data_IF_545459345806
#
_entry.id   IF_545459345806
#
_cell.length_a   1.000
_cell.length_b   1.000
_cell.length_c   1.000
_cell.angle_alpha   90.00
_cell.angle_beta   90.00
_cell.angle_gamma   90.00
#
_symmetry.space_group_name_H-M   'P 1'
#
loop_
_entity.id
_entity.type
_entity.pdbx_description
1 polymer ?
#
# COMPACT_ATOMS: atom_id res chain seq x y z
N UNK A 1 35.95 -12.34 0.90
CA UNK A 1 34.38 -11.73 0.58
C UNK A 1 33.86 -13.35 0.11
N UNK A 2 33.29 -13.84 0.58
CA UNK A 2 32.25 -15.05 0.50
C UNK A 2 31.57 -14.65 -1.12
N UNK A 3 32.20 -15.34 -2.48
CA UNK A 3 31.55 -15.72 -3.45
C UNK A 3 30.37 -15.85 -2.88
N UNK A 4 28.95 -15.19 -3.57
CA UNK A 4 27.33 -15.89 -3.77
C UNK A 4 27.25 -16.57 -5.01
N UNK A 5 26.88 -17.97 -4.91
CA UNK A 5 26.42 -18.23 -6.35
C UNK A 5 24.73 -17.72 -6.78
N UNK A 6 24.32 -17.17 -7.10
CA UNK A 6 23.56 -16.24 -7.67
C UNK A 6 22.71 -17.24 -8.63
N UNK A 7 23.58 -18.40 -8.91
CA UNK A 7 23.26 -19.24 -10.45
C UNK A 7 22.66 -20.51 -9.91
N UNK A 8 22.98 -20.69 -8.64
CA UNK A 8 22.44 -21.71 -8.04
C UNK A 8 21.29 -21.49 -6.95
N UNK A 9 21.55 -20.12 -6.83
CA UNK A 9 20.23 -19.96 -5.41
C UNK A 9 18.70 -19.66 -6.24
N UNK A 10 18.91 -18.75 -7.98
CA UNK A 10 17.98 -18.77 -8.85
C UNK A 10 17.47 -20.09 -9.21
N UNK A 11 18.44 -21.13 -9.53
CA UNK A 11 17.77 -22.22 -10.06
C UNK A 11 17.39 -22.14 -11.64
N UNK A 12 18.25 -21.05 -12.47
CA UNK A 12 17.84 -20.46 -13.47
C UNK A 12 16.84 -19.88 -13.96
N UNK A 13 16.15 -19.52 -12.54
CA UNK A 13 15.20 -18.29 -13.42
C UNK A 13 15.40 -17.05 -12.46
N UNK A 14 15.95 -15.91 -12.76
CA UNK A 14 15.86 -14.75 -12.51
C UNK A 14 14.25 -14.09 -12.42
N UNK A 15 13.95 -13.74 -11.78
CA UNK A 15 12.11 -12.45 -11.61
C UNK A 15 12.55 -11.46 -12.31
N UNK A 16 11.69 -11.61 -13.54
CA UNK A 16 11.84 -9.74 -14.30
C UNK A 16 11.16 -8.56 -13.00
N UNK A 17 10.49 -8.99 -12.05
CA UNK A 17 10.21 -8.00 -11.24
C UNK A 17 11.27 -8.30 -10.13
N UNK A 18 11.75 -6.29 -10.07
CA UNK A 18 12.65 -5.92 -9.35
C UNK A 18 12.04 -6.25 -7.52
N UNK A 19 11.12 -5.80 -7.10
CA UNK A 19 10.47 -6.23 -5.79
C UNK A 19 10.49 -7.74 -5.96
N UNK A 20 9.95 -9.01 -6.82
CA UNK A 20 10.28 -10.04 -6.00
C UNK A 20 12.10 -10.55 -5.79
N UNK A 21 12.57 -10.22 -7.24
CA UNK A 21 14.15 -10.49 -7.08
C UNK A 21 14.70 -9.49 -5.75
N UNK A 22 14.39 -8.63 -5.31
CA UNK A 22 14.89 -8.33 -3.91
C UNK A 22 14.52 -8.68 -2.80
N UNK A 23 13.20 -9.20 -3.11
CA UNK A 23 12.24 -9.94 -1.54
C UNK A 23 13.26 -11.40 -1.38
N UNK A 24 13.33 -11.89 -2.91
CA UNK A 24 14.85 -13.53 -2.64
C UNK A 24 15.58 -12.99 -2.02
N UNK A 25 16.59 -12.17 -2.32
CA UNK A 25 17.63 -11.55 -1.96
C UNK A 25 17.83 -11.25 -0.82
N UNK A 26 16.69 -10.44 0.24
CA UNK A 26 16.62 -10.15 1.64
C UNK A 26 16.69 -11.53 2.34
N UNK A 27 15.73 -12.69 1.54
CA UNK A 27 15.44 -14.02 2.09
C UNK A 27 16.43 -15.30 1.94
N UNK A 28 17.84 -14.57 1.51
CA UNK A 28 18.86 -14.87 1.47
C UNK A 28 19.90 -15.20 2.53
N UNK A 29 19.77 -16.62 3.09
CA UNK A 29 20.17 -16.97 4.33
C UNK A 29 21.31 -17.56 4.48
N UNK A 30 22.23 -17.34 5.18
CA UNK A 30 23.73 -18.34 5.52
C UNK A 30 23.78 -18.49 6.77
N UNK A 31 24.27 -19.73 7.18
CA UNK A 31 24.08 -20.20 8.25
C UNK A 31 23.33 -19.50 9.80
N UNK A 32 21.90 -19.16 9.43
CA UNK A 32 21.30 -18.42 10.17
C UNK A 32 20.91 -17.35 10.17
N UNK A 33 21.30 -16.41 9.20
CA UNK A 33 21.77 -15.19 9.00
C UNK A 33 21.03 -14.55 7.72
N UNK A 34 20.52 -13.92 7.61
CA UNK A 34 20.51 -12.99 6.51
C UNK A 34 21.36 -11.97 5.81
N UNK A 35 22.24 -12.56 5.21
CA UNK A 35 23.25 -11.67 4.74
C UNK A 35 22.91 -10.25 4.14
N UNK A 36 22.34 -10.27 3.09
CA UNK A 36 21.77 -8.70 2.93
C UNK A 36 20.44 -7.93 3.04
N UNK A 37 20.27 -8.47 4.06
CA UNK A 37 19.01 -7.85 5.33
C UNK A 37 18.95 -6.04 5.15
N UNK A 38 19.83 -5.86 5.18
CA UNK A 38 20.14 -4.60 5.08
C UNK A 38 19.90 -3.71 3.79
N UNK A 39 20.59 -4.16 3.11
CA UNK A 39 20.54 -3.78 1.68
C UNK A 39 19.68 -3.82 0.56
N UNK A 40 18.76 -5.16 0.95
CA UNK A 40 17.60 -5.34 0.26
C UNK A 40 16.71 -4.51 0.81
N UNK A 41 16.54 -4.44 2.24
CA UNK A 41 15.52 -3.92 2.84
C UNK A 41 15.75 -2.10 2.73
N UNK A 42 16.88 -1.59 1.72
CA UNK A 42 16.92 -0.12 1.63
C UNK A 42 16.78 -0.52 0.23
N UNK A 43 16.83 -1.40 -0.77
CA UNK A 43 16.18 -1.17 -2.10
C UNK A 43 14.98 -1.32 -2.43
N UNK A 44 14.19 -2.28 -1.55
CA UNK A 44 12.48 -2.26 -1.60
C UNK A 44 12.41 -0.62 -0.92
N UNK A 45 12.76 -0.18 0.31
CA UNK A 45 12.19 0.68 0.61
C UNK A 45 12.02 1.69 -0.93
N UNK A 46 13.46 2.21 -1.05
CA UNK A 46 13.10 2.79 -2.66
C UNK A 46 12.27 2.21 -3.69
N UNK A 47 12.03 1.30 -3.64
CA UNK A 47 11.43 0.59 -4.77
C UNK A 47 9.40 1.02 -4.40
N UNK A 48 9.49 1.53 -3.52
CA UNK A 48 8.19 1.53 -3.00
C UNK A 48 7.69 2.94 -3.23
N UNK A 49 9.06 3.81 -3.53
CA UNK A 49 8.92 5.32 -3.37
C UNK A 49 8.48 5.49 -4.96
N UNK A 50 7.45 6.35 -5.12
CA UNK A 50 6.90 6.77 -6.27
C UNK A 50 7.70 7.93 -7.27
N UNK A 51 8.26 7.27 -7.84
CA UNK A 51 9.50 7.50 -8.83
C UNK A 51 8.78 8.97 -10.23
N UNK A 52 7.78 8.95 -9.80
CA UNK A 52 7.07 9.94 -11.17
C UNK A 52 5.99 10.69 -10.26
N UNK A 53 5.85 11.88 -10.48
CA UNK A 53 4.76 12.58 -10.15
C UNK A 53 3.13 12.19 -10.79
N UNK A 54 3.08 10.99 -11.73
CA UNK A 54 1.82 9.97 -12.38
C UNK A 54 0.99 9.62 -11.08
N UNK A 55 1.51 8.94 -10.15
CA UNK A 55 1.12 8.64 -8.83
C UNK A 55 0.23 9.73 -7.93
N UNK A 56 0.99 10.95 -8.20
CA UNK A 56 0.21 12.25 -7.17
C UNK A 56 -1.24 12.50 -8.63
N UNK A 57 -0.43 13.07 -9.71
CA UNK A 57 -1.51 13.18 -10.58
C UNK A 57 -2.76 11.92 -10.90
N UNK A 58 -2.79 10.87 -10.25
CA UNK A 58 -3.77 9.90 -10.92
C UNK A 58 -4.09 10.42 -8.93
N UNK A 59 -3.85 10.32 -8.29
CA UNK A 59 -4.79 10.79 -6.58
C UNK A 59 -5.49 12.29 -7.44
N UNK A 60 -5.05 13.09 -7.63
CA UNK A 60 -5.66 15.04 -8.48
C UNK A 60 -6.84 14.08 -9.65
N UNK A 61 -6.86 13.30 -10.11
CA UNK A 61 -7.77 12.64 -10.82
C UNK A 61 -8.73 11.97 -10.26
N UNK A 62 -8.63 11.48 -9.16
CA UNK A 62 -9.64 10.72 -8.24
C UNK A 62 -10.06 11.69 -7.53
N UNK A 63 -9.79 12.54 -7.28
CA UNK A 63 -10.22 13.90 -6.41
C UNK A 63 -11.03 14.64 -7.18
N UNK A 64 -10.57 14.63 -8.71
CA UNK A 64 -11.85 15.42 -9.92
C UNK A 64 -12.84 14.91 -9.73
N UNK A 65 -12.95 13.47 -10.12
CA UNK A 65 -14.21 12.36 -10.21
C UNK A 65 -14.95 12.77 -8.50
N UNK A 66 -14.24 12.47 -7.80
CA UNK A 66 -15.06 12.48 -6.29
C UNK A 66 -15.80 13.74 -5.58
N UNK A 67 -15.12 15.08 -6.41
CA UNK A 67 -16.03 16.45 -6.30
C UNK A 67 -15.77 17.21 -7.53
N UNK A 68 -16.96 16.54 -8.33
CA UNK A 68 -17.28 17.11 -8.73
C UNK A 68 -17.31 18.54 -9.22
N UNK A 69 -17.48 19.56 -10.00
CA UNK A 69 -17.84 20.97 -9.93
C UNK A 69 -19.54 21.44 -8.99
N UNK A 70 -20.10 20.09 -9.56
CA UNK A 70 -21.47 19.85 -9.33
C UNK A 70 -21.45 19.85 -7.64
N UNK A 71 -20.72 19.14 -6.91
CA UNK A 71 -20.69 18.74 -5.58
C UNK A 71 -19.51 19.58 -4.85
N UNK A 72 -19.70 20.68 -4.94
CA UNK A 72 -18.48 21.76 -4.29
C UNK A 72 -18.50 21.82 -2.77
N UNK A 73 -19.74 21.50 -2.11
CA UNK A 73 -19.64 21.42 -0.31
C UNK A 73 -19.02 20.40 0.46
N UNK A 74 -18.27 19.57 -0.03
CA UNK A 74 -17.77 18.78 0.91
C UNK A 74 -16.48 19.11 1.70
N UNK A 75 -16.83 19.49 2.90
CA UNK A 75 -15.89 19.75 3.55
C UNK A 75 -14.17 18.71 3.48
N UNK A 76 -13.44 19.60 4.34
CA UNK A 76 -12.28 18.66 3.81
C UNK A 76 -11.69 17.37 4.63
N UNK A 77 -12.30 16.89 5.27
CA UNK A 77 -12.04 15.66 6.48
C UNK A 77 -13.25 15.09 5.36
N UNK A 78 -13.80 15.30 5.23
CA UNK A 78 -14.88 14.22 4.30
C UNK A 78 -14.22 14.10 3.12
N UNK A 79 -13.86 14.82 2.52
CA UNK A 79 -13.13 14.56 0.86
C UNK A 79 -11.63 13.65 1.27
N UNK A 80 -11.03 14.08 2.49
CA UNK A 80 -10.07 13.58 2.85
C UNK A 80 -10.21 11.97 3.07
N UNK A 81 -11.63 11.51 4.11
CA UNK A 81 -11.87 10.05 4.52
C UNK A 81 -12.46 9.36 3.00
N UNK A 82 -13.14 10.14 2.09
CA UNK A 82 -13.41 9.39 1.10
C UNK A 82 -12.28 9.31 -0.15
N UNK A 83 -11.65 10.25 -0.37
CA UNK A 83 -10.20 9.68 -0.86
C UNK A 83 -9.40 8.72 -0.75
N UNK A 84 -9.24 8.40 0.60
CA UNK A 84 -8.60 7.62 1.18
C UNK A 84 -9.68 6.16 1.38
N UNK A 85 -10.18 6.19 1.62
CA UNK A 85 -11.16 5.23 0.81
C UNK A 85 -11.41 4.63 -0.44
N UNK A 86 -11.17 5.51 -1.34
CA UNK A 86 -11.23 4.98 -2.38
C UNK A 86 -9.68 4.54 -3.29
N UNK A 87 -9.03 5.17 -2.55
CA UNK A 87 -7.51 4.94 -3.05
C UNK A 87 -7.06 3.51 -2.59
N UNK A 88 -7.16 3.70 -1.11
CA UNK A 88 -7.71 1.65 -0.90
C UNK A 88 -8.06 1.07 -1.38
N UNK A 89 -9.30 0.89 -1.68
CA UNK A 89 -10.37 0.07 -2.73
C UNK A 89 -9.07 0.00 -3.77
N UNK A 90 -8.62 0.51 -4.39
CA UNK A 90 -8.06 0.86 -5.29
C UNK A 90 -6.88 -0.71 -5.34
N UNK A 91 -6.16 0.41 -4.12
CA UNK A 91 -5.03 -0.69 -4.05
C UNK A 91 -5.50 -2.47 -3.55
N UNK A 92 -5.54 -1.99 -1.99
CA UNK A 92 -5.56 -3.51 -1.39
C UNK A 92 -6.39 -4.79 -1.56
N UNK A 93 -7.48 -4.34 -2.49
CA UNK A 93 -8.29 -5.15 -2.91
C UNK A 93 -9.14 -4.95 -4.09
N UNK A 94 -9.08 -5.38 -4.78
CA UNK A 94 -9.31 -5.16 -6.25
C UNK A 94 -11.29 -5.17 -5.64
N UNK A 95 -12.31 -4.30 -6.04
CA UNK A 95 -13.62 -4.21 -5.61
C UNK A 95 -14.36 -5.04 -5.51
N UNK A 96 -13.79 -6.31 -6.29
CA UNK A 96 -15.08 -7.15 -6.50
C UNK A 96 -14.39 -8.40 -5.09
N UNK A 97 -13.93 -8.10 -4.82
CA UNK A 97 -13.31 -8.76 -3.45
C UNK A 97 -13.08 -8.25 -1.98
N UNK A 98 -14.04 -7.22 -1.86
CA UNK A 98 -13.98 -6.77 -0.59
C UNK A 98 -15.62 -6.86 0.12
N UNK A 99 -15.07 -7.73 1.25
CA UNK A 99 -16.21 -8.38 1.94
C UNK A 99 -15.80 -7.46 3.11
N UNK A 100 -16.90 -6.63 3.53
CA UNK A 100 -17.05 -5.69 5.06
C UNK A 100 -16.92 -6.65 6.45
N UNK A 101 -16.36 -6.06 6.96
CA UNK A 101 -15.49 -7.20 8.56
C UNK A 101 -16.82 -6.55 9.77
N UNK A 102 -17.21 -7.67 10.29
CA UNK A 102 -18.47 -7.46 11.25
C UNK A 102 -18.47 -5.96 12.21
N UNK A 103 -16.87 -6.34 12.70
CA UNK A 103 -16.98 -4.56 13.24
C UNK A 103 -17.29 -3.46 12.47
N UNK A 104 -16.99 -3.93 10.65
CA UNK A 104 -17.41 -2.39 10.19
C UNK A 104 -18.97 -2.47 10.47
N UNK A 105 -19.71 -3.37 9.87
CA UNK A 105 -21.30 -3.24 10.27
C UNK A 105 -21.70 -2.67 11.60
N UNK A 106 -21.17 -3.20 12.44
CA UNK A 106 -21.19 -2.70 13.91
C UNK A 106 -21.11 -0.99 14.35
N UNK A 107 -20.33 -0.77 13.16
CA UNK A 107 -20.28 0.58 12.88
C UNK A 107 -21.41 2.04 11.72
N UNK A 108 -22.17 1.00 11.74
CA UNK A 108 -23.52 1.41 10.79
C UNK A 108 -24.56 1.22 11.63
N UNK A 109 -23.96 1.96 12.89
CA UNK A 109 -25.81 1.84 14.11
C UNK A 109 -26.32 3.65 14.12
N UNK A 110 -27.37 3.99 14.72
CA UNK A 110 -28.16 4.48 15.11
C UNK A 110 -27.17 5.88 15.21
N UNK A 111 -25.61 5.73 15.65
CA UNK A 111 -25.24 6.88 16.11
C UNK A 111 -23.95 7.42 15.26
N UNK A 112 -23.69 6.81 14.05
CA UNK A 112 -22.94 6.92 12.86
C UNK A 112 -23.24 8.63 12.95
N UNK A 113 -24.13 9.20 13.24
CA UNK A 113 -23.39 10.92 13.49
C UNK A 113 -23.16 11.65 14.68
N UNK A 114 -22.85 10.71 15.64
CA UNK A 114 -22.45 11.34 16.99
C UNK A 114 -21.03 11.61 16.73
N UNK A 115 -20.70 12.88 16.74
CA UNK A 115 -19.49 13.72 16.42
C UNK A 115 -18.08 12.99 17.54
N UNK A 116 -18.21 11.78 18.13
CA UNK A 116 -17.32 11.49 19.39
C UNK A 116 -16.07 10.72 19.06
N UNK A 117 -15.60 11.11 17.50
CA UNK A 117 -14.76 10.73 17.32
C UNK A 117 -13.07 11.46 17.00
N UNK A 118 -12.54 11.14 18.23
CA UNK A 118 -11.02 11.68 18.28
C UNK A 118 -10.23 11.14 17.05
N UNK A 119 -9.22 11.80 16.95
CA UNK A 119 -8.15 11.78 15.88
C UNK A 119 -7.59 10.32 15.92
N UNK A 120 -8.00 9.75 15.30
CA UNK A 120 -7.14 8.38 15.43
C UNK A 120 -6.28 8.40 14.42
N UNK A 121 -4.73 8.93 14.82
CA UNK A 121 -3.52 8.67 13.90
C UNK A 121 -3.22 7.24 13.60
N UNK A 122 -2.99 7.15 11.80
CA UNK A 122 -3.09 5.77 11.31
C UNK A 122 -1.40 5.65 11.85
N UNK A 123 -1.34 4.04 12.12
CA UNK A 123 -0.17 3.84 12.73
C UNK A 123 0.80 3.28 10.97
N UNK A 124 2.39 3.47 11.59
CA UNK A 124 2.99 3.22 10.10
C UNK A 124 2.87 2.27 9.58
N UNK A 125 2.09 0.85 10.49
CA UNK A 125 1.86 -0.24 9.87
C UNK A 125 0.42 -0.54 8.94
N UNK A 126 -0.03 0.66 9.03
CA UNK A 126 -1.28 0.46 8.08
C UNK A 126 -1.00 1.20 7.16
N UNK A 127 0.01 2.00 6.75
CA UNK A 127 0.39 2.62 5.69
C UNK A 127 1.17 1.36 4.24
N UNK A 128 1.94 0.46 5.35
CA UNK A 128 2.57 -0.83 4.22
C UNK A 128 1.42 -1.72 3.54
N UNK A 129 0.36 -2.21 4.10
CA UNK A 129 -0.58 -2.64 3.65
C UNK A 129 -0.94 -1.96 2.27
N UNK A 130 -1.11 -0.45 2.00
CA UNK A 130 -1.71 -0.13 0.79
C UNK A 130 -0.84 -0.03 -0.12
N UNK A 131 0.21 -0.59 -0.33
CA UNK A 131 0.97 -0.96 -1.54
C UNK A 131 1.07 -1.96 -2.65
N UNK A 132 -0.15 -2.74 -2.50
CA UNK A 132 -0.22 -3.89 -3.32
C UNK A 132 -1.02 -3.12 -4.40
N UNK A 133 -0.52 -3.32 -5.73
CA UNK A 133 -1.51 -2.28 -6.87
C UNK A 133 -1.86 -3.75 -7.46
N UNK A 134 -3.82 -3.73 -7.72
CA UNK A 134 -3.71 -4.87 -8.63
C UNK A 134 -2.74 -4.29 -10.29
N UNK A 135 -2.93 -5.34 -10.99
CA UNK A 135 -2.25 -5.48 -12.45
C UNK A 135 -3.69 -6.22 -13.15
#
# INVERSE_FOLDING_TARGET
MANVDWKNYFQGGISKSSVTLWTAVRNYEVAGSKKFENIAGFVLKMLSAPLSNAAVERAFSIMNVTKPKLRNRLQTPMLEALLRAKLWARGVRCCAKFLPTTKMYDLFSKNIYDDDVGEEVLSEKDIDEIFVICE
#
